data_IF_745480596992
#
_entry.id   IF_745480596992
#
_cell.length_a   1.000
_cell.length_b   1.000
_cell.length_c   1.000
_cell.angle_alpha   90.00
_cell.angle_beta   90.00
_cell.angle_gamma   90.00
#
_symmetry.space_group_name_H-M   'P 1'
#
loop_
_entity.id
_entity.type
_entity.pdbx_description
1 polymer ?
#
# COMPACT_ATOMS: atom_id res chain seq x y z
N UNK A 1 9.69 24.55 27.18
CA UNK A 1 8.95 23.42 27.21
C UNK A 1 9.59 22.53 26.34
N UNK A 2 10.72 20.74 26.53
CA UNK A 2 11.01 20.04 25.68
C UNK A 2 10.16 19.23 25.24
N UNK A 3 9.98 18.99 24.19
CA UNK A 3 8.73 17.73 23.25
C UNK A 3 9.70 16.76 23.75
N UNK A 4 8.70 15.87 24.91
CA UNK A 4 8.80 14.74 24.96
C UNK A 4 8.64 13.38 23.87
N UNK A 5 9.31 13.02 23.22
CA UNK A 5 8.91 12.22 22.37
C UNK A 5 9.19 10.68 23.36
N UNK A 6 7.65 10.36 23.70
CA UNK A 6 7.46 8.91 23.89
C UNK A 6 6.37 8.46 22.87
N UNK A 7 6.95 7.19 22.06
CA UNK A 7 6.33 7.09 21.67
C UNK A 7 5.36 5.80 22.64
N UNK A 8 3.92 6.83 22.90
CA UNK A 8 3.05 5.59 23.92
C UNK A 8 3.24 4.03 23.39
N UNK A 9 3.28 3.26 24.39
CA UNK A 9 2.77 1.87 23.52
C UNK A 9 1.20 1.60 23.52
N UNK A 10 1.29 1.77 22.26
CA UNK A 10 -0.07 1.34 21.57
C UNK A 10 -0.65 0.06 21.37
N UNK A 11 -2.01 -0.81 22.45
CA UNK A 11 -1.90 -1.99 22.16
C UNK A 11 -3.12 -2.38 21.73
N UNK A 12 -3.49 -3.00 21.02
CA UNK A 12 -5.20 -3.61 20.15
C UNK A 12 -5.26 -5.10 20.47
N UNK A 13 -6.77 -5.32 20.86
CA UNK A 13 -6.76 -6.78 20.95
C UNK A 13 -6.99 -7.78 19.78
N UNK A 14 -7.42 -6.52 18.65
CA UNK A 14 -7.97 -7.22 17.84
C UNK A 14 -7.10 -6.73 16.50
N UNK A 15 -6.53 -7.52 15.80
CA UNK A 15 -6.32 -7.06 14.10
C UNK A 15 -7.25 -8.07 13.37
N UNK A 16 -7.45 -7.27 11.95
CA UNK A 16 -8.35 -8.06 10.67
C UNK A 16 -7.93 -7.42 9.75
N UNK A 17 -7.82 -8.11 8.88
CA UNK A 17 -7.20 -8.03 7.50
C UNK A 17 -8.48 -8.64 6.67
N UNK A 18 -8.79 -8.06 5.22
CA UNK A 18 -9.86 -8.79 4.01
C UNK A 18 -9.58 -8.15 2.88
N UNK A 19 -9.45 -8.69 1.39
CA UNK A 19 -8.84 -8.89 0.58
C UNK A 19 -8.95 -9.17 -0.71
N UNK A 20 -8.83 -9.08 -1.69
CA UNK A 20 -8.89 -9.99 -3.20
C UNK A 20 -7.62 -9.55 -3.90
N UNK A 21 -6.94 -10.37 -4.55
CA UNK A 21 -6.45 -9.81 -6.21
C UNK A 21 -7.47 -10.70 -7.16
N UNK A 22 -6.91 -9.54 -8.19
CA UNK A 22 -7.68 -10.60 -9.46
C UNK A 22 -6.20 -9.85 -10.61
N UNK A 23 -6.07 -10.95 -11.22
CA UNK A 23 -4.85 -11.26 -12.47
C UNK A 23 -6.28 -11.27 -13.21
N UNK A 24 -5.91 -10.46 -14.52
CA UNK A 24 -6.22 -10.90 -16.00
C UNK A 24 -5.60 -11.57 -16.79
N UNK A 25 -5.74 -11.89 -17.99
CA UNK A 25 -4.94 -12.62 -18.82
C UNK A 25 -4.54 -11.69 -19.93
N UNK A 26 -4.98 -10.43 -19.41
CA UNK A 26 -4.02 -9.62 -20.85
C UNK A 26 -2.83 -8.73 -19.54
N UNK A 27 -2.44 -9.39 -18.23
CA UNK A 27 -1.62 -8.53 -17.72
C UNK A 27 -1.62 -7.69 -16.61
N UNK A 28 -2.97 -7.15 -16.27
CA UNK A 28 -3.71 -6.49 -15.35
C UNK A 28 -3.24 -7.57 -14.28
N UNK A 29 -3.06 -6.45 -13.33
CA UNK A 29 -3.09 -6.87 -11.76
C UNK A 29 -3.77 -5.93 -10.90
N UNK A 30 -5.10 -6.38 -9.93
CA UNK A 30 -5.72 -5.49 -9.29
C UNK A 30 -5.87 -5.78 -8.14
N UNK A 31 -5.62 -5.21 -7.06
CA UNK A 31 -5.58 -5.09 -5.71
C UNK A 31 -6.84 -4.72 -4.79
N UNK A 32 -7.29 -4.67 -3.95
CA UNK A 32 -7.83 -4.46 -3.11
C UNK A 32 -7.70 -4.90 -1.56
N UNK A 33 -7.89 -4.22 -0.53
CA UNK A 33 -7.77 -4.67 1.03
C UNK A 33 -8.44 -3.93 1.78
N UNK A 34 -8.90 -4.35 2.51
CA UNK A 34 -9.14 -3.39 3.83
C UNK A 34 -8.32 -3.87 5.36
N UNK A 35 -7.92 -3.02 6.08
CA UNK A 35 -7.40 -3.75 7.38
C UNK A 35 -7.40 -3.03 8.22
N UNK A 36 -8.14 -3.68 9.62
CA UNK A 36 -8.72 -2.64 11.20
C UNK A 36 -7.82 -3.10 12.20
N UNK A 37 -6.90 -2.03 12.58
CA UNK A 37 -6.47 -2.26 13.71
C UNK A 37 -7.18 -1.69 14.78
N UNK A 38 -7.99 -2.42 15.69
CA UNK A 38 -9.03 -1.85 16.73
C UNK A 38 -8.67 -0.90 17.88
N UNK A 39 -9.63 -0.05 17.66
CA UNK A 39 -9.27 1.26 18.52
C UNK A 39 -8.24 2.01 17.67
N UNK A 40 -7.54 1.82 16.48
CA UNK A 40 -6.36 2.32 16.05
C UNK A 40 -6.34 3.33 15.07
N UNK A 41 -6.71 2.08 14.06
CA UNK A 41 -6.98 2.70 12.55
C UNK A 41 -7.89 1.71 11.64
N UNK A 42 -8.38 2.33 10.74
CA UNK A 42 -8.86 2.06 9.72
C UNK A 42 -8.42 1.54 8.34
N UNK A 43 -7.99 1.09 7.17
CA UNK A 43 -6.79 1.41 6.02
C UNK A 43 -7.24 0.45 5.04
N UNK A 44 -7.63 1.53 4.36
CA UNK A 44 -8.01 0.96 2.93
C UNK A 44 -6.67 1.18 2.20
N UNK A 45 -6.53 -0.36 0.68
CA UNK A 45 -5.40 -0.37 -0.17
C UNK A 45 -6.03 -0.39 -1.38
N UNK A 46 -5.37 0.38 -2.27
CA UNK A 46 -5.49 -0.05 -3.73
C UNK A 46 -4.38 0.12 -4.52
N UNK A 47 -4.49 -1.55 -5.16
CA UNK A 47 -3.12 -1.46 -5.92
C UNK A 47 -3.96 -1.70 -7.29
N UNK A 48 -2.95 -0.83 -8.49
CA UNK A 48 -3.21 -1.46 -10.02
C UNK A 48 -2.03 -1.51 -10.68
N UNK A 49 -1.69 -3.01 -11.41
CA UNK A 49 -0.51 -3.09 -11.85
C UNK A 49 -0.66 -3.53 -13.19
N UNK A 50 -0.02 -3.10 -14.41
CA UNK A 50 0.07 -3.83 -15.42
C UNK A 50 1.35 -4.46 -16.09
N UNK A 51 1.52 -5.65 -16.13
CA UNK A 51 2.64 -6.40 -16.88
C UNK A 51 2.64 -6.41 -18.26
N UNK A 52 3.37 -5.89 -18.97
CA UNK A 52 3.25 -6.27 -20.17
C UNK A 52 5.01 -6.68 -21.05
N UNK A 53 4.84 -7.20 -22.27
CA UNK A 53 5.96 -7.62 -23.07
C UNK A 53 5.75 -6.83 -24.00
N UNK A 54 6.77 -5.92 -24.56
CA UNK A 54 7.36 -5.47 -25.68
C UNK A 54 8.49 -5.68 -26.44
N UNK A 55 8.53 -7.07 -26.81
CA UNK A 55 9.55 -8.01 -27.49
C UNK A 55 10.53 -8.36 -26.86
N UNK A 56 12.14 -7.82 -26.69
CA UNK A 56 12.89 -8.20 -25.54
C UNK A 56 13.25 -7.50 -24.33
N UNK A 57 11.95 -6.48 -24.30
CA UNK A 57 11.69 -5.57 -22.83
C UNK A 57 10.22 -6.13 -22.40
N UNK A 58 10.40 -6.60 -21.04
CA UNK A 58 9.51 -6.43 -20.00
C UNK A 58 9.28 -5.25 -19.24
N UNK A 59 8.08 -4.91 -19.41
CA UNK A 59 7.34 -3.50 -18.51
C UNK A 59 6.72 -4.03 -17.53
N UNK A 60 6.75 -3.20 -16.40
CA UNK A 60 5.83 -3.63 -15.14
C UNK A 60 5.48 -2.23 -14.69
N UNK A 61 4.24 -1.65 -14.31
CA UNK A 61 3.76 -0.17 -13.95
C UNK A 61 3.02 -1.00 -12.77
N UNK A 62 3.30 -0.21 -11.68
CA UNK A 62 2.48 -0.57 -10.05
C UNK A 62 1.85 1.35 -9.68
N UNK A 63 0.99 1.03 -9.49
CA UNK A 63 0.02 2.43 -8.64
C UNK A 63 -0.39 1.82 -7.64
N UNK A 64 0.08 2.28 -6.22
CA UNK A 64 -0.56 2.08 -5.00
C UNK A 64 -1.35 3.03 -4.35
N UNK A 65 -2.27 3.28 -3.45
CA UNK A 65 -3.50 4.19 -3.03
C UNK A 65 -3.48 3.34 -1.79
N UNK A 66 -3.14 4.19 -0.38
CA UNK A 66 -3.35 3.74 1.02
C UNK A 66 -4.42 5.21 1.72
N UNK A 67 -5.41 4.75 2.59
CA UNK A 67 -5.78 5.19 2.78
C UNK A 67 -6.24 4.82 4.48
N UNK A 68 -5.85 5.66 5.30
CA UNK A 68 -5.63 5.51 6.37
C UNK A 68 -6.21 6.17 7.74
N UNK A 69 -7.31 6.68 8.26
CA UNK A 69 -7.73 7.29 9.40
C UNK A 69 -7.67 6.52 10.41
N UNK A 70 -8.44 7.13 11.48
CA UNK A 70 -8.52 6.51 13.19
C UNK A 70 -9.77 5.93 13.44
N UNK A 71 -9.83 5.04 13.87
CA UNK A 71 -10.89 4.25 14.21
C UNK A 71 -11.05 4.24 15.67
N UNK A 72 -12.78 3.71 16.21
CA UNK A 72 -12.78 3.54 17.71
C UNK A 72 -12.28 4.47 18.74
N UNK A 73 -11.47 3.82 19.74
CA UNK A 73 -10.96 5.12 20.75
C UNK A 73 -10.08 5.75 20.35
N UNK A 74 -9.48 5.72 19.22
CA UNK A 74 -8.02 6.60 19.14
C UNK A 74 -7.07 6.27 19.44
N UNK A 75 -6.68 5.35 20.39
CA UNK A 75 -5.13 5.35 21.33
C UNK A 75 -4.27 5.17 20.52
N UNK A 76 -4.37 5.48 19.45
CA UNK A 76 -3.15 5.70 18.52
C UNK A 76 -2.88 7.62 18.44
N UNK A 77 -4.04 8.24 19.13
CA UNK A 77 -3.91 9.55 18.05
C UNK A 77 -4.76 9.64 16.78
N UNK A 78 -5.32 11.05 16.57
CA UNK A 78 -5.58 11.22 15.59
C UNK A 78 -4.64 10.91 14.22
N UNK A 79 -5.17 9.69 13.48
CA UNK A 79 -4.80 9.75 12.17
C UNK A 79 -5.73 9.66 10.86
N UNK A 80 -5.32 10.85 9.94
CA UNK A 80 -5.40 11.26 8.72
C UNK A 80 -4.31 10.98 8.02
N UNK A 81 -4.12 10.17 7.00
CA UNK A 81 -3.34 9.61 6.18
C UNK A 81 -3.69 9.16 5.13
N UNK A 82 -2.88 9.58 3.87
CA UNK A 82 -2.94 9.26 2.33
C UNK A 82 -1.78 8.99 1.36
N UNK A 83 -1.39 7.97 1.13
CA UNK A 83 -0.44 7.67 0.78
C UNK A 83 -0.54 7.38 -1.12
N UNK A 84 -0.02 7.63 -1.80
CA UNK A 84 0.44 7.45 -3.02
C UNK A 84 1.29 6.45 -3.54
N UNK A 85 1.42 5.53 -3.80
CA UNK A 85 2.68 5.20 -4.80
C UNK A 85 2.46 4.78 -6.45
N UNK A 86 3.57 5.12 -7.00
CA UNK A 86 3.71 4.67 -8.97
C UNK A 86 5.22 4.34 -8.88
N UNK A 87 5.33 3.22 -9.55
CA UNK A 87 6.23 2.56 -9.98
C UNK A 87 6.57 1.94 -11.30
N UNK A 88 7.82 2.12 -11.71
CA UNK A 88 7.51 1.66 -13.21
C UNK A 88 9.03 0.92 -13.36
N UNK A 89 8.94 -0.42 -13.41
CA UNK A 89 10.13 -1.67 -13.92
C UNK A 89 10.38 -1.87 -14.91
N UNK A 90 11.21 -1.45 -15.92
CA UNK A 90 11.86 -2.38 -17.48
C UNK A 90 12.71 -2.97 -17.15
N UNK A 91 12.83 -4.04 -17.77
CA UNK A 91 13.67 -5.15 -17.53
C UNK A 91 14.29 -5.63 -19.15
N UNK A 92 15.48 -5.73 -19.68
CA UNK A 92 16.14 -6.36 -20.65
C UNK A 92 17.20 -7.10 -20.64
N UNK A 93 16.86 -8.39 -20.73
CA UNK A 93 17.95 -9.64 -20.56
C UNK A 93 17.73 -9.91 -19.02
N UNK A 94 18.77 -9.57 -18.79
CA UNK A 94 19.70 -9.48 -17.16
C UNK A 94 19.77 -8.47 -16.76
N UNK A 95 19.37 -7.19 -16.87
CA UNK A 95 19.26 -5.97 -16.53
C UNK A 95 18.17 -5.20 -16.45
N UNK A 96 17.75 -4.53 -14.99
CA UNK A 96 16.83 -4.35 -14.89
C UNK A 96 16.95 -2.48 -13.81
N UNK A 97 15.88 -1.87 -14.58
CA UNK A 97 15.55 -0.88 -13.75
C UNK A 97 14.50 -0.26 -13.03
N UNK A 98 14.33 0.58 -12.01
CA UNK A 98 12.89 0.62 -11.26
C UNK A 98 12.92 1.78 -10.99
N UNK A 99 11.89 2.79 -11.13
CA UNK A 99 11.79 4.01 -10.75
C UNK A 99 10.54 3.81 -10.02
N UNK A 100 10.56 4.71 -8.53
CA UNK A 100 9.46 5.10 -7.59
C UNK A 100 9.65 6.51 -7.23
N UNK A 101 7.46 6.86 -6.76
CA UNK A 101 7.85 8.03 -6.69
C UNK A 101 6.43 7.75 -5.59
N UNK A 102 6.83 8.46 -4.47
CA UNK A 102 6.03 7.85 -3.40
C UNK A 102 5.75 10.02 -3.08
#
# INVERSE_FOLDING_TARGET
MSPTYGSPLVTSDFNAYAGADYVSTAGWRSSAYVSRFDDIWDREYLGLGKKTNWGPVNVDVQLDAYNTQSSGREIGGNIDQQAYGLSFTSQWRNHSLKIGLQ
#
